data_IF_683208920951
#
_entry.id   IF_683208920951
#
_cell.length_a   1.000
_cell.length_b   1.000
_cell.length_c   1.000
_cell.angle_alpha   90.00
_cell.angle_beta   90.00
_cell.angle_gamma   90.00
#
_symmetry.space_group_name_H-M   'P 1'
#
loop_
_entity.id
_entity.type
_entity.pdbx_description
1 polymer ?
#
# COMPACT_ATOMS: atom_id res chain seq x y z
N UNK A 1 -10.56 -15.23 13.32
CA UNK A 1 -9.70 -15.22 12.29
C UNK A 1 -9.64 -13.24 12.10
N UNK A 2 -8.21 -12.74 12.37
CA UNK A 2 -7.49 -11.30 12.84
C UNK A 2 -6.95 -10.66 11.28
N UNK A 3 -7.96 -10.06 11.01
CA UNK A 3 -7.61 -9.07 9.46
C UNK A 3 -6.15 -8.08 10.22
N UNK A 4 -5.03 -8.25 8.93
CA UNK A 4 -4.04 -7.54 9.22
C UNK A 4 -4.04 -6.23 8.34
N UNK A 5 -3.82 -5.15 8.68
CA UNK A 5 -3.70 -3.75 8.31
C UNK A 5 -2.39 -3.22 7.65
N UNK A 6 -1.83 -3.11 6.46
CA UNK A 6 -0.14 -2.88 6.82
C UNK A 6 -0.18 -1.48 5.78
N UNK A 7 0.38 -0.61 6.61
CA UNK A 7 0.77 0.48 5.81
C UNK A 7 2.12 0.67 5.12
N UNK A 8 2.30 0.29 3.35
CA UNK A 8 3.51 -0.04 2.89
C UNK A 8 3.83 1.36 2.65
N UNK A 9 4.56 1.71 2.37
CA UNK A 9 5.07 3.45 1.71
C UNK A 9 5.94 2.89 1.03
N UNK A 10 6.23 3.29 -0.61
CA UNK A 10 7.17 3.34 -1.32
C UNK A 10 6.59 1.83 -2.50
N UNK A 11 5.52 1.42 -2.31
CA UNK A 11 4.94 -0.03 -3.05
C UNK A 11 4.56 0.02 -4.17
N UNK A 12 5.43 1.46 -5.19
CA UNK A 12 5.19 2.03 -6.27
C UNK A 12 6.23 1.06 -7.24
N UNK A 13 7.59 1.23 -6.35
CA UNK A 13 8.92 0.44 -6.68
C UNK A 13 8.75 -0.86 -6.73
N UNK A 14 9.99 -0.76 -7.57
CA UNK A 14 10.14 -2.53 -8.22
C UNK A 14 9.92 -3.45 -6.66
N UNK A 15 10.83 -3.49 -5.70
CA UNK A 15 11.08 -4.26 -4.70
C UNK A 15 9.32 -4.32 -4.10
N UNK A 16 9.17 -3.27 -3.47
CA UNK A 16 7.36 -2.99 -3.03
C UNK A 16 6.37 -3.33 -3.39
N UNK A 17 6.22 -3.33 -5.08
CA UNK A 17 5.21 -4.10 -5.84
C UNK A 17 5.20 -5.22 -5.48
N UNK A 18 6.88 -5.98 -5.81
CA UNK A 18 6.51 -7.40 -5.37
C UNK A 18 5.97 -7.45 -3.91
N UNK A 19 6.66 -6.68 -3.25
CA UNK A 19 6.22 -7.32 -1.65
C UNK A 19 4.61 -7.02 -1.81
N UNK A 20 3.68 -6.38 -2.41
CA UNK A 20 2.79 -6.18 -2.06
C UNK A 20 1.66 -7.33 -2.81
N UNK A 21 2.66 -8.00 -4.24
CA UNK A 21 1.82 -8.70 -4.67
C UNK A 21 1.87 -10.26 -4.17
N UNK A 22 2.71 -10.72 -3.45
CA UNK A 22 3.35 -11.73 -2.86
C UNK A 22 2.32 -11.48 -1.52
N UNK A 23 2.21 -10.64 -0.70
CA UNK A 23 1.41 -10.56 0.14
C UNK A 23 -0.02 -11.10 -0.20
N UNK A 24 -0.76 -10.01 -1.09
CA UNK A 24 -1.84 -10.07 -1.45
C UNK A 24 -2.25 -11.41 -1.93
N UNK A 25 -1.33 -12.31 -2.68
CA UNK A 25 -1.34 -13.40 -3.37
C UNK A 25 -1.69 -14.80 -2.00
N UNK A 26 -0.61 -14.54 -1.07
CA UNK A 26 -0.82 -15.52 -0.45
C UNK A 26 -1.30 -15.42 1.03
N UNK A 27 -2.08 -14.28 1.78
CA UNK A 27 -2.29 -14.32 2.59
C UNK A 27 -3.83 -13.37 2.37
N UNK A 28 -4.79 -14.16 2.51
CA UNK A 28 -6.60 -13.10 1.95
C UNK A 28 -6.66 -12.58 3.29
N UNK A 29 -5.48 -12.58 4.79
CA UNK A 29 -6.37 -11.87 5.44
C UNK A 29 -5.59 -10.78 5.57
N UNK A 30 -5.07 -10.03 4.91
CA UNK A 30 -4.27 -9.07 4.73
C UNK A 30 -4.96 -8.20 3.72
N UNK A 31 -4.71 -6.61 4.14
CA UNK A 31 -5.33 -5.50 3.34
C UNK A 31 -3.99 -4.58 3.79
N UNK A 32 -3.73 -3.83 2.20
CA UNK A 32 -2.54 -3.01 2.12
C UNK A 32 -3.18 -1.69 1.77
N UNK A 33 -2.41 -0.47 2.63
CA UNK A 33 -2.66 1.00 2.02
C UNK A 33 -1.21 0.82 1.56
N UNK A 34 -0.96 1.18 0.20
CA UNK A 34 0.01 1.82 -0.13
C UNK A 34 0.12 3.18 -0.61
N UNK A 35 1.07 3.94 0.14
CA UNK A 35 1.70 5.41 -0.03
C UNK A 35 2.30 5.50 -0.31
N UNK A 36 2.91 6.33 -2.00
CA UNK A 36 3.63 6.48 -2.55
C UNK A 36 3.87 7.94 -3.17
N UNK A 37 4.69 8.57 -3.39
CA UNK A 37 5.23 9.98 -3.75
C UNK A 37 5.15 9.75 -5.49
N UNK A 38 5.58 8.41 -5.88
CA UNK A 38 5.57 8.18 -7.41
C UNK A 38 7.16 9.11 -7.66
N UNK A 39 7.92 9.33 -6.89
CA UNK A 39 9.11 9.53 -7.61
C UNK A 39 9.62 9.24 -8.56
N UNK A 40 10.93 9.56 -9.01
CA UNK A 40 11.63 8.86 -10.48
C UNK A 40 11.91 7.04 -10.28
N UNK A 41 11.89 6.33 -9.15
CA UNK A 41 11.66 5.44 -8.95
C UNK A 41 10.19 4.39 -8.81
N UNK A 42 9.47 5.06 -8.44
CA UNK A 42 7.91 4.81 -8.92
C UNK A 42 6.88 5.25 -9.40
N UNK A 43 6.00 3.93 -9.82
CA UNK A 43 5.32 3.87 -11.16
C UNK A 43 3.86 3.09 -10.94
N UNK A 44 2.82 3.90 -11.10
CA UNK A 44 1.48 2.95 -10.50
C UNK A 44 1.47 1.78 -11.44
N UNK A 45 2.14 0.94 -12.70
CA UNK A 45 2.07 0.41 -13.85
C UNK A 45 2.77 -0.80 -13.00
N UNK A 46 3.42 -0.54 -12.05
CA UNK A 46 4.12 -1.86 -11.09
C UNK A 46 3.23 -2.26 -9.84
N UNK A 47 2.33 -1.60 -9.55
CA UNK A 47 0.67 -2.66 -8.79
C UNK A 47 -0.21 -2.65 -9.76
N UNK A 48 -0.25 -2.68 -11.01
CA UNK A 48 -1.71 -2.60 -11.86
C UNK A 48 -2.24 -4.36 -11.46
N UNK A 49 -1.40 -5.66 -11.19
CA UNK A 49 -1.79 -6.33 -10.53
C UNK A 49 -2.92 -6.55 -9.74
N UNK A 50 -2.20 -5.79 -8.24
CA UNK A 50 -3.21 -5.37 -6.90
C UNK A 50 -4.09 -4.32 -7.12
N UNK A 51 -3.91 -3.68 -8.43
CA UNK A 51 -5.20 -2.49 -7.92
C UNK A 51 -6.80 -3.29 -8.46
N UNK A 52 -6.64 -4.17 -9.21
CA UNK A 52 -7.99 -4.94 -8.84
C UNK A 52 -9.00 -5.82 -7.57
N UNK A 53 -7.84 -6.02 -6.83
CA UNK A 53 -8.05 -6.31 -5.02
C UNK A 53 -8.63 -5.25 -4.52
N UNK A 54 -9.75 -6.08 -4.02
CA UNK A 54 -10.53 -4.72 -3.06
C UNK A 54 -9.58 -4.64 -1.81
N UNK A 55 -8.41 -5.68 -1.31
CA UNK A 55 -7.97 -5.52 -0.30
C UNK A 55 -6.54 -4.84 -0.58
N UNK A 56 -6.62 -3.98 -1.82
CA UNK A 56 -5.58 -3.09 -1.90
C UNK A 56 -6.09 -1.46 -2.07
N UNK A 57 -5.47 -0.29 -1.65
CA UNK A 57 -5.80 0.81 -1.72
C UNK A 57 -4.71 1.67 -2.00
N UNK A 58 -4.53 2.44 -2.95
CA UNK A 58 -3.16 3.52 -3.27
C UNK A 58 -3.37 4.70 -3.17
N UNK A 59 -2.94 5.37 -2.21
CA UNK A 59 -2.68 6.67 -1.95
C UNK A 59 -1.41 7.43 -2.29
N UNK A 60 -1.72 8.32 -3.33
CA UNK A 60 -0.39 9.33 -3.56
C UNK A 60 -0.24 10.12 -3.09
N UNK A 61 1.03 10.28 -2.30
CA UNK A 61 1.14 10.99 -1.09
C UNK A 61 2.38 10.63 -0.78
N UNK A 62 2.98 11.73 0.16
CA UNK A 62 4.58 11.77 1.20
C UNK A 62 4.57 11.26 1.95
N UNK A 63 5.44 10.28 2.60
CA UNK A 63 5.56 10.02 4.00
C UNK A 63 5.64 11.14 4.47
N UNK A 64 6.42 12.38 4.52
CA UNK A 64 6.68 13.15 4.96
C UNK A 64 5.42 14.39 5.16
N UNK A 65 4.10 13.94 4.39
CA UNK A 65 3.23 14.34 4.87
C UNK A 65 2.60 13.82 5.87
N UNK A 66 2.80 14.82 7.06
CA UNK A 66 2.35 13.96 8.36
C UNK A 66 1.13 14.16 8.87
N UNK A 67 -0.04 14.93 8.20
CA UNK A 67 -1.50 14.75 8.47
C UNK A 67 -1.73 13.81 7.36
N UNK A 68 -1.06 13.78 6.39
CA UNK A 68 -1.85 12.44 5.35
C UNK A 68 -1.76 11.04 6.53
N UNK A 69 -0.28 10.50 6.48
CA UNK A 69 -0.07 9.83 7.42
C UNK A 69 -0.57 9.46 8.35
N UNK A 70 -1.04 10.41 9.43
CA UNK A 70 -1.90 10.22 10.41
C UNK A 70 -2.95 9.78 10.38
N UNK A 71 -3.79 10.41 9.42
CA UNK A 71 -5.32 10.42 8.76
C UNK A 71 -5.32 9.11 7.83
N UNK A 72 -4.11 8.49 7.53
CA UNK A 72 -4.16 7.12 6.90
C UNK A 72 -4.34 6.20 7.84
N UNK A 73 -3.71 5.82 9.08
CA UNK A 73 -3.46 5.66 10.39
C UNK A 73 -4.28 5.35 11.11
N UNK A 74 -5.50 5.97 11.14
CA UNK A 74 -6.85 6.06 11.39
C UNK A 74 -7.72 5.96 11.02
N UNK A 75 -8.13 6.21 9.77
CA UNK A 75 -8.75 5.74 8.87
C UNK A 75 -9.10 4.08 8.09
N UNK A 76 -7.96 3.63 8.17
CA UNK A 76 -7.80 2.17 7.82
C UNK A 76 -7.28 1.34 8.59
N UNK A 77 -7.27 1.93 10.23
CA UNK A 77 -6.86 1.37 11.05
C UNK A 77 -5.99 0.82 11.25
N UNK A 78 -4.85 1.12 10.39
CA UNK A 78 -3.75 0.20 10.53
C UNK A 78 -2.83 -0.40 11.86
N UNK A 79 -2.26 -1.28 11.63
CA UNK A 79 -1.95 -2.30 12.76
C UNK A 79 -0.90 -2.05 13.31
#
# INVERSE_FOLDING_TARGET
MMFLRLLVTGGAGFIGSHFIDYELTHDQSIEIVNLDALTYAGNVANNAQAAGNARYHFVHGSINNRELVDWLLQEFAID
#
